data_IF_268536224901
#
_entry.id   IF_268536224901
#
_cell.length_a   1.000
_cell.length_b   1.000
_cell.length_c   1.000
_cell.angle_alpha   90.00
_cell.angle_beta   90.00
_cell.angle_gamma   90.00
#
_symmetry.space_group_name_H-M   'P 1'
#
loop_
_entity.id
_entity.type
_entity.pdbx_description
1 polymer ?
#
# COMPACT_ATOMS: atom_id res chain seq x y z
N UNK A 1 -0.31 2.26 -9.94
CA UNK A 1 -0.22 1.45 -8.62
C UNK A 1 0.86 1.15 -7.93
N UNK A 2 1.09 1.29 -7.06
CA UNK A 2 2.59 1.43 -6.31
C UNK A 2 1.62 0.81 -4.63
N UNK A 3 1.96 -0.40 -4.47
CA UNK A 3 1.60 -0.94 -3.09
C UNK A 3 2.84 -0.93 -1.89
N UNK A 4 2.91 -0.89 -0.88
CA UNK A 4 4.27 -1.34 -0.26
C UNK A 4 3.04 -1.90 0.89
N UNK A 5 4.16 -3.17 1.34
CA UNK A 5 3.97 -3.96 2.32
C UNK A 5 4.93 -2.96 3.74
N UNK A 6 4.45 -3.40 5.22
CA UNK A 6 4.43 -3.29 6.24
C UNK A 6 4.02 -2.94 7.65
N UNK A 7 4.25 -2.75 8.45
CA UNK A 7 3.36 -2.22 9.81
C UNK A 7 2.98 -1.09 9.55
N UNK A 8 2.20 -0.34 10.50
CA UNK A 8 2.00 1.43 10.35
C UNK A 8 3.03 1.94 10.46
N UNK A 9 3.62 1.21 11.86
CA UNK A 9 4.74 2.32 12.26
C UNK A 9 6.24 2.19 11.35
N UNK A 10 6.54 1.09 10.59
CA UNK A 10 7.46 1.13 9.39
C UNK A 10 6.97 1.78 8.22
N UNK A 11 5.27 1.92 7.60
CA UNK A 11 5.17 3.11 6.89
C UNK A 11 5.82 4.52 7.56
N UNK A 12 5.20 5.09 8.20
CA UNK A 12 5.41 6.24 8.84
C UNK A 12 6.88 6.67 9.29
N UNK A 13 7.76 5.58 9.43
CA UNK A 13 9.18 5.72 9.45
C UNK A 13 9.46 6.33 7.74
N UNK A 14 9.27 5.49 6.99
CA UNK A 14 9.57 5.60 5.33
C UNK A 14 9.04 6.74 5.24
N UNK A 15 8.02 7.05 5.25
CA UNK A 15 7.19 8.48 4.83
C UNK A 15 7.88 9.17 5.07
N UNK A 16 8.12 9.61 6.39
CA UNK A 16 8.92 10.80 7.26
C UNK A 16 10.17 10.85 6.23
N UNK A 17 11.20 9.71 6.31
CA UNK A 17 12.10 9.65 5.97
C UNK A 17 12.50 10.35 4.39
N UNK A 18 11.51 10.19 3.59
CA UNK A 18 11.55 10.41 1.79
C UNK A 18 10.70 11.93 1.63
N UNK A 19 9.98 12.46 2.59
CA UNK A 19 9.57 13.94 2.85
C UNK A 19 10.92 14.28 3.29
N UNK A 20 12.03 14.27 4.28
CA UNK A 20 12.82 14.70 4.88
C UNK A 20 14.17 14.71 3.19
N UNK A 21 13.98 13.81 2.55
CA UNK A 21 14.58 13.52 0.90
C UNK A 21 14.11 14.78 0.23
N UNK A 22 12.64 15.27 0.58
CA UNK A 22 11.89 16.26 -0.73
C UNK A 22 11.59 15.66 -1.63
N UNK A 23 11.17 14.29 -1.00
CA UNK A 23 9.90 13.51 -1.84
C UNK A 23 8.89 14.16 -2.19
N UNK A 24 7.73 14.71 -2.73
CA UNK A 24 6.69 15.69 -2.73
C UNK A 24 5.59 14.71 -1.85
N UNK A 25 4.53 15.23 -1.04
CA UNK A 25 3.61 14.66 -0.22
C UNK A 25 2.86 13.97 -1.27
N UNK A 26 2.17 14.61 -2.55
CA UNK A 26 1.30 14.01 -3.33
C UNK A 26 1.99 13.08 -3.62
N UNK A 27 3.20 12.78 -4.12
CA UNK A 27 3.60 11.27 -4.20
C UNK A 27 3.11 10.11 -3.60
N UNK A 28 3.81 10.07 -1.95
CA UNK A 28 3.79 9.59 -1.19
C UNK A 28 2.05 9.35 -0.96
N UNK A 29 1.23 10.05 -1.10
CA UNK A 29 -0.35 9.86 -1.17
C UNK A 29 -0.91 9.01 -2.37
N UNK A 30 0.09 8.67 -3.44
CA UNK A 30 -0.40 7.58 -4.18
C UNK A 30 0.02 6.45 -3.80
N UNK A 31 0.41 5.86 -2.59
CA UNK A 31 0.99 4.97 -2.61
C UNK A 31 0.33 4.27 -1.58
N UNK A 32 -0.28 2.93 -1.79
CA UNK A 32 -1.44 2.01 -0.99
C UNK A 32 -0.04 1.41 -0.06
N UNK A 33 -1.22 2.02 1.52
CA UNK A 33 -0.37 1.14 2.09
C UNK A 33 -1.26 0.97 3.50
N UNK A 34 -1.38 -0.01 4.28
CA UNK A 34 -0.51 -1.67 3.70
C UNK A 34 -1.16 -1.84 2.66
N UNK A 35 -0.43 -3.04 1.45
CA UNK A 35 -0.80 -3.33 0.99
C UNK A 35 -2.07 -4.18 1.16
N UNK A 36 -2.93 -4.66 0.02
CA UNK A 36 -3.85 -5.49 -0.11
C UNK A 36 -5.33 -5.05 0.98
N UNK A 37 -6.42 -6.24 0.56
CA UNK A 37 -7.86 -5.48 0.91
C UNK A 37 -7.86 -6.48 2.25
N UNK A 38 -8.52 -5.74 3.42
CA UNK A 38 -8.49 -6.15 4.74
C UNK A 38 -9.53 -6.88 5.14
N UNK A 39 -8.78 -8.58 4.82
CA UNK A 39 -9.36 -9.68 4.88
C UNK A 39 -8.50 -10.74 5.96
N UNK A 40 -7.99 -9.75 7.09
CA UNK A 40 -7.30 -10.80 8.28
C UNK A 40 -6.69 -12.09 7.86
N UNK A 41 -5.93 -11.73 7.07
CA UNK A 41 -4.99 -13.02 6.14
C UNK A 41 -3.95 -13.00 7.26
N UNK A 42 -3.66 -14.48 7.08
CA UNK A 42 -2.56 -15.00 8.18
C UNK A 42 -1.39 -15.81 7.42
N UNK A 43 -1.89 -16.29 5.75
CA UNK A 43 -1.27 -17.25 5.43
C UNK A 43 -0.31 -16.33 4.03
N UNK A 44 0.43 -16.29 3.70
CA UNK A 44 1.10 -15.86 2.06
C UNK A 44 0.30 -15.94 1.28
N UNK A 45 -0.45 -17.18 1.04
CA UNK A 45 -1.43 -17.33 0.18
C UNK A 45 -2.82 -16.51 0.28
N UNK A 46 -2.96 -16.41 1.43
CA UNK A 46 -4.25 -14.88 1.91
C UNK A 46 -3.89 -13.32 1.29
N UNK A 47 -2.63 -13.44 2.00
CA UNK A 47 -2.04 -12.09 1.60
C UNK A 47 -1.88 -11.71 -0.17
N UNK A 48 -1.58 -12.66 -0.95
CA UNK A 48 -1.26 -12.62 -2.36
C UNK A 48 -2.53 -12.60 -3.03
N UNK A 49 -3.89 -13.30 -2.25
CA UNK A 49 -5.21 -12.86 -2.79
C UNK A 49 -5.49 -11.41 -2.24
N UNK A 50 -5.49 -11.24 -1.28
CA UNK A 50 -5.86 -9.65 -0.81
C UNK A 50 -5.27 -8.90 -1.65
N UNK A 51 -4.00 -8.80 -1.93
CA UNK A 51 -3.20 -7.98 -2.46
C UNK A 51 -3.33 -7.77 -3.97
N UNK A 52 -4.04 -9.37 -4.97
CA UNK A 52 -4.65 -9.31 -6.46
C UNK A 52 -6.02 -8.58 -6.14
N UNK A 53 -6.93 -8.73 -4.87
CA UNK A 53 -8.29 -8.44 -5.27
C UNK A 53 -7.95 -6.60 -5.20
N UNK A 54 -7.00 -6.17 -4.46
CA UNK A 54 -7.23 -4.59 -4.15
C UNK A 54 -6.36 -3.89 -5.77
N UNK A 55 -5.42 -4.39 -6.28
CA UNK A 55 -4.82 -4.18 -7.73
C UNK A 55 -5.97 -4.35 -8.88
N UNK A 56 -7.26 -4.82 -8.62
CA UNK A 56 -8.34 -5.63 -9.97
C UNK A 56 -9.28 -4.89 -9.14
N UNK A 57 -9.66 -3.93 -7.99
CA UNK A 57 -10.08 -2.99 -7.58
C UNK A 57 -9.56 -1.74 -8.24
N UNK A 58 -8.62 -1.12 -7.74
CA UNK A 58 -8.06 -0.09 -8.46
C UNK A 58 -8.16 0.17 -9.75
N UNK A 59 -7.80 -0.93 -10.46
CA UNK A 59 -8.24 -1.06 -12.13
C UNK A 59 -9.80 -0.73 -12.50
N UNK A 60 -10.57 -1.48 -12.00
CA UNK A 60 -11.89 -1.21 -12.28
C UNK A 60 -12.63 0.25 -11.68
N UNK A 61 -12.06 0.63 -10.64
CA UNK A 61 -12.61 1.89 -9.79
C UNK A 61 -12.61 3.31 -10.91
N UNK A 62 -12.08 3.10 -12.09
CA UNK A 62 -12.13 4.43 -13.07
C UNK A 62 -13.23 4.02 -14.08
N UNK A 63 -14.20 3.03 -14.03
CA UNK A 63 -15.15 3.11 -14.35
C UNK A 63 -16.34 3.60 -13.67
#
# INVERSE_FOLDING_TARGET
YIGMMGSKAKIETIFSHLLDKGVPEKLLKEVHTPIGLEIQAKTPEEIAVSILAEIIKVRHSSL
#
